data_IF_917278447025
#
_entry.id   IF_917278447025
#
_cell.length_a   1.000
_cell.length_b   1.000
_cell.length_c   1.000
_cell.angle_alpha   90.00
_cell.angle_beta   90.00
_cell.angle_gamma   90.00
#
_symmetry.space_group_name_H-M   'P 1'
#
loop_
_entity.id
_entity.type
_entity.pdbx_description
1 polymer ?
#
# COMPACT_ATOMS: atom_id res chain seq x y z
N UNK A 1 -22.65 -12.36 -16.23
CA UNK A 1 -22.83 -11.10 -15.71
C UNK A 1 -21.38 -10.44 -15.09
N UNK A 2 -20.92 -9.39 -15.77
CA UNK A 2 -19.52 -8.70 -15.50
C UNK A 2 -19.57 -9.12 -13.91
N UNK A 3 -20.32 -8.73 -13.22
CA UNK A 3 -20.17 -9.14 -11.88
C UNK A 3 -18.73 -10.53 -11.34
N UNK A 4 -19.32 -11.39 -12.05
CA UNK A 4 -18.55 -12.59 -11.73
C UNK A 4 -17.38 -12.78 -11.73
N UNK A 5 -16.72 -11.58 -12.21
CA UNK A 5 -15.02 -11.58 -11.99
C UNK A 5 -14.26 -10.40 -11.58
N UNK A 6 -15.63 -9.69 -10.49
CA UNK A 6 -15.26 -8.57 -9.57
C UNK A 6 -14.29 -8.86 -8.60
N UNK A 7 -14.41 -10.49 -7.89
CA UNK A 7 -13.09 -10.46 -6.81
C UNK A 7 -11.88 -10.30 -7.39
N UNK A 8 -11.48 -10.42 -8.47
CA UNK A 8 -10.32 -10.04 -9.35
C UNK A 8 -9.45 -8.90 -9.38
N UNK A 9 -10.69 -7.58 -8.83
CA UNK A 9 -10.24 -6.30 -9.26
C UNK A 9 -10.19 -5.53 -7.92
N UNK A 10 -8.99 -4.68 -7.69
CA UNK A 10 -9.35 -3.62 -6.76
C UNK A 10 -9.37 -2.44 -8.00
N UNK A 11 -10.02 -1.04 -7.75
CA UNK A 11 -9.94 -0.30 -8.70
C UNK A 11 -9.94 1.44 -8.31
N UNK A 12 -9.23 2.07 -9.00
CA UNK A 12 -8.89 3.60 -7.93
C UNK A 12 -10.55 4.17 -8.23
N UNK A 13 -10.49 5.66 -7.33
CA UNK A 13 -11.07 6.48 -7.99
C UNK A 13 -10.84 7.46 -8.16
N UNK A 14 -11.77 8.67 -8.96
CA UNK A 14 -11.15 9.41 -9.88
C UNK A 14 -11.07 10.94 -8.76
N UNK A 15 -11.40 10.67 -7.94
CA UNK A 15 -11.51 12.30 -6.73
C UNK A 15 -12.22 12.17 -5.60
N UNK A 16 -12.26 13.17 -4.53
CA UNK A 16 -13.12 13.19 -3.43
C UNK A 16 -14.35 12.63 -3.46
N UNK A 17 -15.38 12.14 -4.45
CA UNK A 17 -16.60 11.87 -4.39
C UNK A 17 -16.89 11.23 -5.44
N UNK A 18 -18.05 9.99 -5.76
CA UNK A 18 -18.15 9.22 -6.64
C UNK A 18 -19.05 10.02 -7.64
N UNK A 19 -18.39 9.72 -9.07
CA UNK A 19 -18.97 10.41 -10.21
C UNK A 19 -20.32 9.23 -9.99
N UNK A 20 -21.57 9.72 -11.31
CA UNK A 20 -22.60 8.28 -12.04
C UNK A 20 -21.82 7.82 -12.83
N UNK A 21 -21.00 7.36 -13.36
CA UNK A 21 -20.15 6.22 -13.50
C UNK A 21 -19.52 5.59 -13.16
N UNK A 22 -18.57 5.72 -11.80
CA UNK A 22 -18.01 5.16 -10.93
C UNK A 22 -18.90 4.44 -10.06
N UNK A 23 -19.87 5.22 -10.10
CA UNK A 23 -21.44 4.30 -8.79
C UNK A 23 -22.45 3.83 -10.22
N UNK A 24 -22.13 3.53 -11.20
CA UNK A 24 -23.09 2.27 -12.18
C UNK A 24 -21.53 1.51 -12.60
N UNK A 25 -20.38 1.50 -11.96
CA UNK A 25 -19.38 0.73 -12.41
C UNK A 25 -19.23 -0.45 -10.75
N UNK A 26 -19.67 -0.02 -10.19
CA UNK A 26 -19.23 -0.13 -8.83
C UNK A 26 -20.40 -0.92 -8.05
N UNK A 27 -21.87 -0.87 -8.95
CA UNK A 27 -22.70 -1.80 -9.09
C UNK A 27 -22.80 -2.50 -9.78
N UNK A 28 -22.24 -2.73 -11.08
CA UNK A 28 -22.39 -3.60 -11.87
C UNK A 28 -21.18 -4.64 -11.61
N UNK A 29 -19.69 -4.05 -11.83
CA UNK A 29 -18.57 -4.95 -11.64
C UNK A 29 -18.33 -5.55 -10.40
N UNK A 30 -18.77 -4.74 -9.35
CA UNK A 30 -19.09 -5.25 -7.60
C UNK A 30 -17.60 -5.72 -7.39
N UNK A 31 -16.24 -5.34 -7.59
CA UNK A 31 -15.06 -5.20 -7.49
C UNK A 31 -14.62 -5.93 -6.05
N UNK A 32 -13.73 -6.64 -5.90
CA UNK A 32 -13.17 -6.98 -4.46
C UNK A 32 -13.13 -5.31 -3.50
N UNK A 33 -12.73 -4.77 -4.06
CA UNK A 33 -12.37 -3.37 -3.34
C UNK A 33 -12.04 -2.00 -4.18
N UNK A 34 -11.63 -1.03 -3.30
CA UNK A 34 -10.53 0.32 -3.92
C UNK A 34 -9.65 0.50 -3.48
N UNK A 35 -8.40 0.92 -4.32
CA UNK A 35 -7.16 1.82 -3.70
C UNK A 35 -7.40 3.28 -3.92
N UNK A 36 -7.09 3.80 -2.45
CA UNK A 36 -7.01 5.24 -2.64
C UNK A 36 -5.47 5.89 -2.56
N UNK A 37 -5.59 6.81 -3.22
CA UNK A 37 -4.49 7.94 -3.62
C UNK A 37 -4.37 9.33 -2.74
N UNK A 38 -3.82 10.56 -3.35
CA UNK A 38 -3.61 11.50 -2.29
C UNK A 38 -4.88 12.60 -3.20
N UNK A 39 -5.06 12.25 -4.22
CA UNK A 39 -6.49 12.87 -5.07
C UNK A 39 -7.63 12.48 -4.38
N UNK A 40 -7.51 11.55 -3.89
CA UNK A 40 -9.20 11.04 -2.68
C UNK A 40 -8.67 11.44 -1.64
N UNK A 41 -8.39 12.44 -1.36
CA UNK A 41 -7.68 13.20 0.05
C UNK A 41 -8.21 14.20 -0.20
N UNK A 42 -9.21 15.69 0.26
CA UNK A 42 -9.12 16.59 -0.11
C UNK A 42 -8.37 17.45 0.73
N UNK A 43 -8.52 18.79 0.73
CA UNK A 43 -7.37 19.66 0.86
C UNK A 43 -7.80 20.74 2.04
N UNK A 44 -9.27 20.01 2.28
CA UNK A 44 -9.91 20.63 4.03
C UNK A 44 -9.39 19.94 4.71
N UNK A 45 -9.43 21.30 6.06
CA UNK A 45 -9.30 21.02 7.29
C UNK A 45 -10.22 19.16 7.86
N UNK A 46 -11.34 18.88 7.23
CA UNK A 46 -12.41 17.74 7.48
C UNK A 46 -11.90 16.61 6.32
N UNK A 47 -10.70 16.39 5.99
CA UNK A 47 -9.92 15.75 4.60
C UNK A 47 -10.64 14.42 5.49
N UNK A 48 -10.58 13.87 6.41
CA UNK A 48 -10.59 12.89 7.42
C UNK A 48 -11.89 12.21 7.17
N UNK A 49 -12.75 13.42 7.25
CA UNK A 49 -14.43 13.19 7.56
C UNK A 49 -14.95 12.99 5.91
N UNK A 50 -14.57 13.77 5.36
CA UNK A 50 -14.22 13.43 3.82
C UNK A 50 -14.38 12.22 3.08
N UNK A 51 -12.79 11.46 3.43
CA UNK A 51 -13.03 10.10 3.17
C UNK A 51 -13.74 9.08 3.86
N UNK A 52 -13.77 9.17 5.04
CA UNK A 52 -15.07 8.38 5.24
C UNK A 52 -16.24 8.07 4.80
N UNK A 53 -16.95 9.51 4.36
CA UNK A 53 -17.66 9.63 3.34
C UNK A 53 -17.84 9.12 2.09
N UNK A 54 -16.64 9.45 1.48
CA UNK A 54 -16.11 8.86 -0.01
C UNK A 54 -16.56 6.93 0.00
N UNK A 55 -15.72 6.45 1.01
CA UNK A 55 -15.39 5.08 1.34
C UNK A 55 -16.50 4.71 1.67
N UNK A 56 -17.73 5.42 2.67
CA UNK A 56 -19.54 4.64 2.58
C UNK A 56 -20.01 4.56 1.74
N UNK A 57 -19.97 5.71 0.80
CA UNK A 57 -20.77 5.73 -0.75
C UNK A 57 -20.57 4.61 -1.47
N UNK A 58 -19.23 4.71 -1.67
CA UNK A 58 -18.22 3.17 -2.03
C UNK A 58 -18.62 2.19 -2.02
N UNK A 59 -18.99 1.92 -0.65
CA UNK A 59 -19.40 0.67 -0.09
C UNK A 59 -20.81 0.69 -0.51
N UNK A 60 -21.71 1.01 -0.36
CA UNK A 60 -23.10 1.54 -0.73
C UNK A 60 -23.55 1.28 -1.87
N UNK A 61 -22.61 1.88 -2.67
CA UNK A 61 -22.67 1.62 -4.15
C UNK A 61 -22.17 0.17 -4.84
N UNK A 62 -21.54 -0.29 -4.11
CA UNK A 62 -20.68 -1.48 -4.80
C UNK A 62 -21.70 -2.55 -3.87
N UNK A 63 -22.31 -2.41 -3.13
CA UNK A 63 -23.75 -3.31 -2.39
C UNK A 63 -22.89 -4.68 -1.73
N UNK A 64 -21.61 -4.60 -1.57
CA UNK A 64 -20.44 -6.33 -0.86
C UNK A 64 -20.07 -5.66 0.06
N UNK A 65 -20.82 -7.18 0.80
CA UNK A 65 -20.42 -7.15 2.29
C UNK A 65 -18.79 -7.11 2.70
N UNK A 66 -17.86 -7.88 2.14
CA UNK A 66 -16.30 -8.06 2.83
C UNK A 66 -15.95 -6.89 1.14
N UNK A 67 -15.36 -5.80 1.63
CA UNK A 67 -14.66 -4.71 0.78
C UNK A 67 -13.80 -4.27 1.47
N UNK A 68 -12.24 -4.47 0.52
CA UNK A 68 -11.12 -3.92 0.36
C UNK A 68 -11.10 -2.41 0.26
N UNK A 69 -10.58 -1.81 1.20
CA UNK A 69 -10.18 -0.01 1.10
C UNK A 69 -8.75 -0.52 1.37
N UNK A 70 -8.02 0.02 0.71
CA UNK A 70 -6.90 -0.16 -0.08
C UNK A 70 -6.25 1.24 0.36
N UNK A 71 -4.52 1.12 0.41
CA UNK A 71 -4.02 2.03 0.41
C UNK A 71 -2.30 1.91 0.07
N UNK A 72 -1.75 2.91 -0.47
CA UNK A 72 -0.39 2.86 -0.62
C UNK A 72 0.54 3.10 0.53
N UNK A 73 0.66 3.27 1.94
CA UNK A 73 1.52 3.98 2.36
C UNK A 73 2.50 3.66 3.21
N UNK A 74 3.81 3.69 3.11
CA UNK A 74 4.70 2.86 3.71
C UNK A 74 5.28 3.90 4.68
N UNK A 75 5.33 5.19 4.85
CA UNK A 75 6.01 5.86 5.23
C UNK A 75 7.18 6.82 4.45
N UNK A 76 8.19 7.72 5.10
CA UNK A 76 8.45 8.18 4.23
C UNK A 76 8.49 9.27 2.83
N UNK A 77 8.74 9.15 1.55
CA UNK A 77 8.21 9.67 0.31
C UNK A 77 6.80 9.00 0.05
N UNK A 78 6.92 8.15 0.47
CA UNK A 78 5.34 7.30 -0.08
C UNK A 78 4.47 6.94 1.01
N UNK A 79 4.04 8.13 1.33
CA UNK A 79 2.55 8.60 2.41
C UNK A 79 1.71 9.10 1.44
N UNK A 80 0.16 8.88 2.21
CA UNK A 80 -0.77 9.11 1.17
C UNK A 80 -1.57 10.21 2.11
N UNK A 81 -1.38 10.30 3.57
CA UNK A 81 -2.04 11.30 4.61
C UNK A 81 -1.38 12.07 4.33
N UNK A 82 -2.17 13.27 4.59
CA UNK A 82 -1.98 14.89 4.77
C UNK A 82 -1.31 14.96 6.55
N UNK A 83 -1.24 15.45 6.77
CA UNK A 83 -1.64 16.73 8.04
C UNK A 83 -3.07 16.26 8.79
N UNK A 84 -3.46 16.43 9.70
CA UNK A 84 -2.90 16.03 11.01
C UNK A 84 -2.51 14.29 11.28
N UNK A 85 -2.45 13.66 10.14
CA UNK A 85 -2.11 11.92 10.22
C UNK A 85 -0.15 12.07 10.38
N UNK A 86 0.57 11.43 11.14
CA UNK A 86 1.38 11.10 11.30
C UNK A 86 2.34 11.16 10.33
N UNK A 87 3.19 11.58 10.12
CA UNK A 87 4.35 11.86 9.33
C UNK A 87 5.47 10.95 9.73
N UNK A 88 5.25 9.19 9.36
CA UNK A 88 6.13 8.04 9.45
C UNK A 88 7.58 8.70 8.78
N UNK A 89 8.59 8.40 9.46
CA UNK A 89 9.86 8.23 8.16
C UNK A 89 9.81 7.20 7.32
N UNK A 90 10.67 7.07 6.95
CA UNK A 90 11.28 6.37 5.48
C UNK A 90 11.41 4.66 6.54
N UNK A 91 11.27 3.63 5.98
CA UNK A 91 11.14 2.18 6.81
C UNK A 91 12.49 2.31 6.78
N UNK A 92 13.64 2.51 6.05
CA UNK A 92 15.44 2.29 6.33
C UNK A 92 15.41 2.79 8.11
N UNK A 93 14.75 3.49 8.85
CA UNK A 93 14.95 4.48 10.41
C UNK A 93 14.33 3.61 10.87
N UNK A 94 13.20 2.74 10.84
CA UNK A 94 12.29 2.03 11.59
C UNK A 94 13.34 0.85 12.41
N UNK A 95 14.03 0.49 12.04
CA UNK A 95 14.80 -0.91 12.46
C UNK A 95 13.75 -1.49 13.61
N UNK A 96 14.69 -1.78 15.04
CA UNK A 96 13.89 -2.34 15.75
C UNK A 96 12.48 -1.81 16.57
N UNK A 97 12.37 -0.81 15.86
CA UNK A 97 10.41 -0.16 16.31
C UNK A 97 9.80 -0.74 15.08
N UNK A 98 10.00 -1.34 14.37
CA UNK A 98 9.14 -1.90 12.90
C UNK A 98 7.83 -2.52 13.53
N UNK A 99 7.50 -2.93 14.49
CA UNK A 99 6.17 -3.42 14.71
C UNK A 99 5.42 -2.20 15.52
N UNK A 100 6.09 -1.63 16.02
CA UNK A 100 5.53 -0.39 17.11
C UNK A 100 4.94 0.63 15.75
N UNK A 101 5.61 1.06 14.53
CA UNK A 101 5.47 1.38 13.66
C UNK A 101 4.47 1.09 12.64
N UNK A 102 4.53 -0.51 12.36
CA UNK A 102 3.16 -0.98 11.80
C UNK A 102 2.00 -1.06 12.32
N UNK A 103 2.38 -0.91 13.68
CA UNK A 103 0.87 -0.79 14.96
C UNK A 103 0.18 0.60 14.78
N UNK A 104 1.53 1.73 14.93
CA UNK A 104 0.94 3.18 14.44
C UNK A 104 0.17 3.55 13.10
N UNK A 105 0.60 2.81 12.43
CA UNK A 105 0.28 2.96 10.88
C UNK A 105 -1.07 2.45 10.74
N UNK A 106 -0.97 1.12 11.05
CA UNK A 106 -2.25 0.02 11.41
C UNK A 106 -3.43 1.30 11.72
N UNK A 107 -3.33 1.34 12.87
CA UNK A 107 -4.55 2.58 13.61
C UNK A 107 -5.01 3.69 13.20
N UNK A 108 -3.90 4.63 12.70
CA UNK A 108 -4.63 5.56 11.78
C UNK A 108 -5.48 5.02 10.66
N UNK A 109 -4.64 4.03 9.74
CA UNK A 109 -5.60 3.64 8.71
C UNK A 109 -7.05 2.95 9.22
N UNK A 110 -7.17 2.05 10.27
CA UNK A 110 -7.84 1.37 10.57
C UNK A 110 -9.52 2.60 11.04
N UNK A 111 -8.73 3.42 11.27
CA UNK A 111 -9.50 4.68 12.06
C UNK A 111 -10.24 5.47 10.81
N UNK A 112 -9.75 5.33 9.68
CA UNK A 112 -9.99 6.42 8.50
C UNK A 112 -10.89 5.17 7.84
N UNK A 113 -11.15 3.39 8.17
CA UNK A 113 -12.02 2.68 7.59
C UNK A 113 -11.14 2.04 6.48
N UNK A 114 -9.72 2.17 6.68
CA UNK A 114 -8.96 1.71 5.59
C UNK A 114 -8.64 0.11 5.63
N UNK A 115 -8.93 -0.69 5.29
CA UNK A 115 -7.83 -2.15 5.95
C UNK A 115 -7.03 -2.97 5.03
N UNK A 116 -6.69 -2.56 4.11
CA UNK A 116 -5.45 -3.02 3.25
C UNK A 116 -4.44 -1.77 2.99
N UNK A 117 -3.02 -2.15 3.46
CA UNK A 117 -2.15 -1.38 3.11
C UNK A 117 -1.02 -2.30 2.32
N UNK A 118 -0.60 -1.54 1.31
CA UNK A 118 0.33 -2.17 0.12
C UNK A 118 1.57 -1.77 0.40
N UNK A 119 1.83 -2.02 1.85
CA UNK A 119 3.30 -2.19 2.58
C UNK A 119 3.42 -3.75 3.54
N UNK A 120 4.35 -4.15 4.09
CA UNK A 120 5.98 -3.22 3.69
C UNK A 120 7.01 -3.71 2.23
N UNK A 121 7.16 -2.67 1.95
CA UNK A 121 8.66 -3.30 0.86
C UNK A 121 8.97 -3.99 1.73
N UNK A 122 9.58 -5.25 0.77
CA UNK A 122 10.55 -6.40 1.25
C UNK A 122 11.39 -6.42 0.34
N UNK A 123 11.74 -5.26 -0.77
CA UNK A 123 12.60 -5.33 -1.90
C UNK A 123 14.30 -5.09 -0.72
N UNK A 124 15.23 -5.80 -1.15
CA UNK A 124 16.90 -5.41 -0.37
C UNK A 124 17.61 -4.01 -0.84
N UNK A 125 17.73 -3.07 -0.36
CA UNK A 125 18.81 -2.48 -1.24
C UNK A 125 20.40 -2.94 -0.96
N UNK A 126 20.55 -3.81 -2.59
CA UNK A 126 21.80 -4.25 -2.59
C UNK A 126 22.28 -3.64 -3.60
N UNK A 127 21.68 -2.74 -4.64
CA UNK A 127 22.19 -1.92 -5.28
C UNK A 127 21.75 -0.27 -4.15
N UNK A 128 23.14 0.30 -4.21
CA UNK A 128 23.21 1.64 -2.92
C UNK A 128 22.59 2.91 -4.22
N UNK A 129 23.03 2.70 -5.76
CA UNK A 129 22.34 3.49 -6.73
C UNK A 129 20.73 3.20 -7.12
N UNK A 130 20.34 2.02 -6.52
CA UNK A 130 18.93 2.24 -6.90
C UNK A 130 18.10 3.60 -6.04
N UNK A 131 17.69 4.42 -6.58
CA UNK A 131 16.52 5.22 -5.83
C UNK A 131 15.44 5.13 -5.98
N UNK A 132 14.93 4.11 -6.80
CA UNK A 132 13.67 3.65 -6.69
C UNK A 132 12.93 2.68 -5.58
N UNK A 133 13.76 2.04 -5.04
CA UNK A 133 13.56 1.44 -3.77
C UNK A 133 14.12 2.36 -2.81
N UNK A 134 15.42 2.29 -2.54
CA UNK A 134 16.47 3.43 -2.01
C UNK A 134 15.90 3.48 -0.28
N UNK A 135 15.67 4.53 0.20
CA UNK A 135 15.08 4.55 1.48
C UNK A 135 13.94 3.42 2.05
N UNK A 136 12.71 3.42 1.26
CA UNK A 136 11.74 2.61 1.26
C UNK A 136 12.14 0.71 1.57
N UNK A 137 13.66 0.10 1.68
CA UNK A 137 14.02 -1.21 1.85
C UNK A 137 14.22 -0.78 3.67
N UNK A 138 13.62 -1.72 4.17
CA UNK A 138 14.01 -1.54 5.63
C UNK A 138 15.58 -2.09 6.21
N UNK A 139 16.21 -2.30 5.42
CA UNK A 139 18.11 -3.28 5.32
C UNK A 139 18.59 -3.33 3.81
N UNK A 140 19.39 -3.99 3.65
CA UNK A 140 20.36 -4.12 2.94
C UNK A 140 20.84 -5.60 3.08
N UNK A 141 20.43 -6.16 3.77
CA UNK A 141 20.63 -7.88 3.68
C UNK A 141 18.94 -8.76 3.72
N UNK A 142 18.74 -9.62 2.89
CA UNK A 142 17.60 -10.25 3.27
C UNK A 142 17.07 -10.59 4.57
N UNK A 143 17.97 -11.15 5.48
CA UNK A 143 17.51 -11.88 6.41
C UNK A 143 17.12 -10.53 7.95
N UNK A 144 17.66 -9.86 7.79
CA UNK A 144 17.12 -8.09 8.35
C UNK A 144 16.09 -7.69 7.77
N UNK A 145 15.70 -7.61 6.35
CA UNK A 145 14.44 -7.00 5.72
C UNK A 145 13.62 -7.97 6.55
N UNK A 146 13.33 -9.49 5.46
CA UNK A 146 13.07 -10.59 6.29
C UNK A 146 11.94 -9.92 7.81
N UNK A 147 12.79 -10.36 9.11
CA UNK A 147 12.65 -9.67 10.50
C UNK A 147 11.88 -8.63 10.81
N UNK A 148 12.37 -7.38 10.23
CA UNK A 148 11.96 -6.38 10.48
C UNK A 148 10.45 -5.88 9.96
N UNK A 149 10.30 -6.19 8.38
CA UNK A 149 9.03 -6.44 7.37
C UNK A 149 8.02 -7.11 8.36
N UNK A 150 8.33 -8.50 8.82
CA UNK A 150 7.48 -8.82 9.52
C UNK A 150 6.98 -8.46 10.82
N UNK A 151 8.11 -8.02 11.56
CA UNK A 151 7.36 -7.03 12.66
C UNK A 151 6.29 -5.85 11.93
N UNK A 152 6.95 -5.75 11.43
CA UNK A 152 5.66 -4.37 10.89
C UNK A 152 4.48 -5.27 10.20
N UNK A 153 4.61 -6.50 9.73
CA UNK A 153 3.66 -7.33 9.09
C UNK A 153 2.40 -7.33 10.63
N UNK A 154 3.41 -7.64 11.56
CA UNK A 154 2.62 -8.21 12.88
C UNK A 154 1.93 -6.80 13.28
N UNK A 155 2.21 -6.01 13.67
CA UNK A 155 2.41 -4.32 13.65
C UNK A 155 0.95 -4.01 13.34
N UNK A 156 0.70 -4.03 12.04
CA UNK A 156 -0.50 -3.56 10.97
C UNK A 156 -1.82 -4.98 11.72
N UNK A 157 -1.49 -5.90 11.60
CA UNK A 157 -2.32 -7.55 11.89
C UNK A 157 -3.28 -6.92 13.12
N UNK A 158 -2.49 -6.71 14.21
CA UNK A 158 -2.75 -6.57 15.16
C UNK A 158 -3.57 -4.74 15.71
N UNK A 159 -3.73 -3.86 14.53
CA UNK A 159 -4.40 -2.82 14.65
C UNK A 159 -5.45 -3.41 13.98
N UNK A 160 -5.65 -4.87 13.01
CA UNK A 160 -6.83 -5.09 12.25
C UNK A 160 -6.54 -4.39 10.16
N UNK A 161 -4.99 -3.87 10.24
CA UNK A 161 -5.06 -3.33 8.60
C UNK A 161 -4.30 -4.76 8.31
N UNK A 162 -4.57 -5.65 7.03
CA UNK A 162 -3.76 -6.17 6.11
C UNK A 162 -2.39 -5.87 5.16
N UNK A 163 -1.53 -6.25 5.44
CA UNK A 163 -0.29 -5.81 4.87
C UNK A 163 -0.33 -6.51 3.56
N UNK A 164 0.38 -5.94 2.78
CA UNK A 164 0.25 -6.53 1.56
C UNK A 164 2.16 -6.28 1.26
N UNK A 165 3.18 -7.43 1.52
CA UNK A 165 4.43 -7.14 0.90
C UNK A 165 4.56 -7.19 -0.82
N UNK A 166 5.64 -5.99 -0.81
CA UNK A 166 5.72 -6.21 -2.53
C UNK A 166 7.47 -5.83 -2.62
N UNK A 167 8.00 -5.70 -3.21
CA UNK A 167 7.58 -6.07 -5.27
C UNK A 167 7.89 -7.45 -5.95
N UNK A 168 7.52 -8.86 -5.29
CA UNK A 168 7.55 -9.97 -5.70
C UNK A 168 8.00 -9.82 -7.74
N UNK A 169 9.19 -10.62 -7.38
CA UNK A 169 9.88 -11.39 -7.00
C UNK A 169 10.99 -10.27 -6.49
N UNK A 170 11.16 -8.99 -6.63
CA UNK A 170 12.04 -8.34 -5.39
C UNK A 170 12.67 -7.03 -6.74
N UNK A 171 12.61 -5.90 -6.49
CA UNK A 171 13.28 -4.64 -7.20
C UNK A 171 14.25 -4.01 -7.04
N UNK A 172 14.87 -4.44 -6.24
CA UNK A 172 15.89 -3.97 -5.38
C UNK A 172 16.99 -4.14 -5.94
N UNK A 173 17.51 -4.49 -7.61
CA UNK A 173 18.75 -4.70 -7.83
C UNK A 173 18.12 -3.71 -9.53
N UNK A 174 17.03 -3.19 -9.69
CA UNK A 174 16.82 -2.72 -10.98
C UNK A 174 17.41 -1.29 -10.57
N UNK A 175 17.80 -0.43 -12.10
CA UNK A 175 18.14 0.66 -12.27
C UNK A 175 17.44 1.57 -12.66
N UNK A 176 16.46 1.00 -13.51
CA UNK A 176 15.14 1.27 -14.07
C UNK A 176 14.00 1.68 -13.30
N UNK A 177 13.80 3.10 -13.11
CA UNK A 177 12.26 3.79 -12.81
C UNK A 177 10.76 2.74 -13.38
N UNK A 178 10.28 1.68 -12.91
CA UNK A 178 9.05 1.24 -13.27
C UNK A 178 7.65 2.05 -13.52
N UNK A 179 7.86 3.43 -13.24
CA UNK A 179 7.09 4.41 -13.67
C UNK A 179 7.28 4.90 -15.16
N UNK A 180 8.25 4.36 -16.18
CA UNK A 180 8.75 5.28 -17.00
C UNK A 180 9.09 3.88 -17.91
N UNK A 181 10.23 2.76 -17.68
CA UNK A 181 10.57 1.35 -18.35
C UNK A 181 9.59 0.32 -17.91
N UNK A 182 10.02 -0.71 -18.65
CA UNK A 182 10.01 -2.06 -17.97
C UNK A 182 11.01 -2.58 -17.30
N UNK A 183 11.03 -2.80 -15.95
CA UNK A 183 12.40 -2.97 -14.89
C UNK A 183 12.70 -4.16 -15.56
N UNK A 184 14.05 -4.57 -15.85
CA UNK A 184 14.82 -5.86 -15.99
C UNK A 184 15.69 -6.50 -14.57
N UNK A 185 15.43 -7.13 -14.57
CA UNK A 185 16.63 -8.13 -13.57
C UNK A 185 17.26 -9.18 -14.43
N UNK A 186 18.56 -9.27 -15.01
CA UNK A 186 19.35 -10.28 -15.57
C UNK A 186 19.93 -10.96 -14.92
N UNK A 187 19.18 -11.12 -13.89
CA UNK A 187 20.33 -12.31 -12.60
C UNK A 187 19.70 -13.99 -12.84
N UNK A 188 20.95 -14.66 -12.69
CA UNK A 188 20.69 -16.34 -12.64
C UNK A 188 19.72 -16.59 -11.40
N UNK A 189 18.63 -17.49 -11.91
CA UNK A 189 17.96 -17.94 -10.89
C UNK A 189 18.09 -18.07 -9.07
N UNK A 190 19.75 -18.99 -9.50
CA UNK A 190 19.85 -19.22 -8.03
C UNK A 190 20.60 -17.89 -7.28
N UNK A 191 20.31 -16.95 -8.19
CA UNK A 191 21.05 -15.57 -7.19
C UNK A 191 19.87 -14.77 -7.05
N UNK A 192 18.83 -14.54 -7.58
CA UNK A 192 17.50 -14.25 -7.08
C UNK A 192 17.17 -15.29 -5.63
N UNK A 193 16.85 -16.62 -6.12
CA UNK A 193 17.00 -17.69 -4.47
C UNK A 193 17.67 -17.23 -3.17
N UNK A 194 19.45 -16.67 -3.03
CA UNK A 194 19.97 -15.91 -2.23
C UNK A 194 19.85 -14.99 -1.80
N UNK A 195 19.21 -13.94 -3.00
CA UNK A 195 19.03 -12.68 -2.39
C UNK A 195 17.83 -12.16 -2.31
N UNK A 196 16.90 -11.85 -3.86
CA UNK A 196 15.67 -11.60 -3.58
C UNK A 196 15.01 -12.33 -2.95
N UNK A 197 14.38 -13.66 -2.57
CA UNK A 197 13.65 -14.56 -2.09
C UNK A 197 13.92 -15.42 -0.83
#
# INVERSE_FOLDING_TARGET
MISSIGDHFVVGLSGTSLTPDERRMLGQLRPAGIILFRHNLSTSDSWALELHELIADTRAACGREQFLVSIDHEGGRVRRLAEPATQFPAACHFGERSEAVGRAIGRELFSLGINLNFAPVLDIRSNPENNVIGDRAFATDGQTVARLAMAFLHGMEAAGVVGCGKHFPGHGDTVADSHFELPRLEVPREMLEQREL
#
